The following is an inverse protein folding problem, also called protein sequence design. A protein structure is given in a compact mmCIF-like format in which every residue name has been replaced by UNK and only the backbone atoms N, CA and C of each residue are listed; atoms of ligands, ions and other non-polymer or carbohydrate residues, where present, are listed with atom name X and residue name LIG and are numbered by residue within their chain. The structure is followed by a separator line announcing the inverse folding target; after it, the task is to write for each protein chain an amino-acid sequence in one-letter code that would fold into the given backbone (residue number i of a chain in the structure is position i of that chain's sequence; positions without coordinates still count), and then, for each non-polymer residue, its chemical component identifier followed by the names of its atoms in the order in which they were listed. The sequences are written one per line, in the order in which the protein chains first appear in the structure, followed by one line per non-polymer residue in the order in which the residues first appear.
data_IF_271745937654
#
_entry.id   IF_271745937654
#
_cell.length_a   1.000
_cell.length_b   1.000
_cell.length_c   1.000
_cell.angle_alpha   90.00
_cell.angle_beta   90.00
_cell.angle_gamma   90.00
#
_symmetry.space_group_name_H-M   'P 1'
#
loop_
_entity.id
_entity.type
_entity.pdbx_description
1 polymer ?
#
# COMPACT_ATOMS: atom_id res chain seq x y z
N UNK A 1 37.09 -35.73 -17.00
CA UNK A 1 37.10 -34.94 -15.46
C UNK A 1 36.55 -33.19 -15.36
N UNK A 2 37.43 -32.66 -16.34
CA UNK A 2 37.55 -31.15 -15.76
C UNK A 2 36.04 -30.55 -16.74
N UNK A 3 35.57 -31.13 -17.55
CA UNK A 3 34.00 -30.72 -18.13
C UNK A 3 32.95 -31.52 -16.97
N UNK A 4 33.44 -32.34 -16.21
CA UNK A 4 32.24 -32.75 -15.06
C UNK A 4 32.37 -31.58 -14.02
N UNK A 5 33.77 -31.26 -13.82
CA UNK A 5 33.35 -30.20 -12.90
C UNK A 5 32.92 -29.21 -12.83
N UNK A 6 33.09 -28.32 -14.38
CA UNK A 6 32.54 -27.35 -14.81
C UNK A 6 30.64 -27.47 -14.86
N UNK A 7 30.18 -28.71 -15.39
CA UNK A 7 29.09 -29.09 -15.31
C UNK A 7 27.91 -28.95 -13.62
N UNK A 8 28.87 -29.64 -13.28
CA UNK A 8 28.70 -29.56 -11.60
C UNK A 8 28.12 -27.92 -11.16
N UNK A 9 29.43 -27.49 -11.54
CA UNK A 9 29.65 -25.56 -10.76
C UNK A 9 28.12 -24.90 -11.57
N UNK A 10 27.81 -25.05 -13.03
CA UNK A 10 26.80 -24.26 -13.22
C UNK A 10 25.69 -24.86 -12.59
N UNK A 11 25.19 -26.33 -12.75
CA UNK A 11 23.85 -26.30 -12.10
C UNK A 11 24.26 -26.14 -10.64
N UNK A 12 24.49 -26.29 -9.69
CA UNK A 12 24.79 -25.42 -8.24
C UNK A 12 24.64 -23.71 -8.44
N UNK A 13 25.26 -22.97 -9.04
CA UNK A 13 25.11 -22.02 -9.71
C UNK A 13 23.62 -21.28 -9.61
N UNK A 14 23.36 -22.55 -10.93
CA UNK A 14 21.34 -22.11 -11.36
C UNK A 14 20.35 -22.62 -10.36
N UNK A 15 20.98 -23.34 -8.98
CA UNK A 15 20.26 -23.67 -8.04
C UNK A 15 20.38 -22.75 -7.26
N UNK A 16 21.21 -22.02 -6.73
CA UNK A 16 21.87 -20.70 -5.93
C UNK A 16 20.68 -19.91 -6.40
N UNK A 17 21.17 -19.42 -7.94
CA UNK A 17 20.17 -18.47 -8.60
C UNK A 17 18.58 -18.34 -8.13
N UNK A 18 18.49 -19.92 -8.85
CA UNK A 18 16.81 -19.97 -8.32
C UNK A 18 15.75 -20.10 -7.01
N UNK A 19 16.90 -20.47 -5.98
CA UNK A 19 16.50 -20.59 -4.89
C UNK A 19 16.60 -19.29 -4.31
N UNK A 20 17.43 -17.84 -4.87
CA UNK A 20 17.14 -16.49 -4.25
C UNK A 20 16.15 -16.11 -4.92
N UNK A 21 15.95 -15.80 -6.25
CA UNK A 21 14.42 -15.39 -6.73
C UNK A 21 13.40 -16.23 -6.37
N UNK A 22 13.28 -17.33 -5.57
CA UNK A 22 12.61 -18.10 -5.14
C UNK A 22 11.87 -17.59 -3.99
N UNK A 23 13.33 -16.96 -3.12
CA UNK A 23 12.93 -16.17 -1.80
C UNK A 23 12.54 -14.97 -1.90
N UNK A 24 12.95 -14.33 -2.66
CA UNK A 24 12.42 -12.99 -3.12
C UNK A 24 10.97 -12.68 -3.44
N UNK A 25 10.44 -13.88 -4.70
CA UNK A 25 8.92 -13.70 -4.93
C UNK A 25 8.10 -13.89 -3.65
N UNK A 26 8.57 -15.23 -2.82
CA UNK A 26 7.82 -15.58 -1.78
C UNK A 26 7.77 -13.83 -0.80
N UNK A 27 8.94 -13.39 -0.34
CA UNK A 27 8.87 -12.16 1.12
C UNK A 27 7.71 -10.93 0.34
N UNK A 28 7.77 -11.10 -1.34
CA UNK A 28 6.84 -9.95 -2.00
C UNK A 28 5.68 -10.09 -1.85
N UNK A 29 5.24 -11.45 -2.24
CA UNK A 29 3.89 -12.02 -2.11
C UNK A 29 3.64 -11.47 -0.33
N UNK A 30 4.15 -12.29 0.30
CA UNK A 30 3.73 -12.01 1.54
C UNK A 30 3.94 -10.64 2.95
N UNK A 31 4.44 -9.85 1.81
CA UNK A 31 4.02 -8.48 1.97
C UNK A 31 3.25 -7.85 1.71
N UNK A 32 2.78 -8.11 0.13
CA UNK A 32 1.67 -7.74 -0.75
C UNK A 32 0.50 -8.19 0.49
N UNK A 33 0.33 -9.89 0.38
CA UNK A 33 -0.99 -10.19 1.12
C UNK A 33 -0.86 -9.65 2.55
N UNK A 34 -0.19 -9.55 3.21
CA UNK A 34 -0.44 -9.01 4.93
C UNK A 34 -1.03 -7.35 4.63
N UNK A 35 -0.64 -6.76 3.52
CA UNK A 35 -0.44 -5.54 3.49
C UNK A 35 -2.34 -5.59 3.19
N UNK A 36 -2.41 -6.19 2.60
CA UNK A 36 -3.62 -5.90 1.54
C UNK A 36 -4.69 -6.70 2.66
N UNK A 37 -4.37 -7.87 3.01
CA UNK A 37 -5.31 -8.62 4.44
C UNK A 37 -5.93 -7.00 5.89
N UNK A 38 -4.50 -6.32 5.93
CA UNK A 38 -4.79 -5.18 6.96
C UNK A 38 -5.55 -3.87 6.63
N UNK A 39 -5.45 -4.01 5.28
CA UNK A 39 -5.93 -2.45 4.66
C UNK A 39 -7.66 -2.97 4.36
N UNK A 40 -8.25 -4.04 4.25
CA UNK A 40 -9.17 -4.69 3.87
C UNK A 40 -9.81 -4.53 5.15
N UNK A 41 -9.45 -5.17 6.33
CA UNK A 41 -9.96 -4.87 7.39
C UNK A 41 -10.28 -3.59 7.84
N UNK A 42 -9.11 -2.70 7.67
CA UNK A 42 -9.47 -0.97 7.59
C UNK A 42 -10.47 -0.20 7.20
N UNK A 43 -10.25 -0.79 5.76
CA UNK A 43 -11.84 -0.21 4.72
C UNK A 43 -13.27 -0.87 5.22
N UNK A 44 -12.99 -2.10 5.63
CA UNK A 44 -14.28 -2.32 6.24
C UNK A 44 -14.54 -1.88 7.50
N UNK A 45 -13.77 -1.50 8.42
CA UNK A 45 -14.03 -0.85 10.00
C UNK A 45 -14.53 0.70 9.44
N UNK A 46 -13.79 1.15 8.51
CA UNK A 46 -14.06 2.73 8.18
C UNK A 46 -15.07 3.19 7.26
N UNK A 47 -15.95 1.95 6.54
CA UNK A 47 -17.01 1.58 5.54
C UNK A 47 -18.49 1.72 7.14
N UNK A 48 -18.12 0.75 8.12
CA UNK A 48 -19.38 0.60 9.13
C UNK A 48 -18.98 2.20 9.55
N UNK A 49 -17.96 2.73 10.27
CA UNK A 49 -18.21 4.09 10.36
C UNK A 49 -18.83 4.92 9.91
N UNK A 50 -18.52 5.20 8.37
CA UNK A 50 -18.84 6.31 7.68
C UNK A 50 -20.73 6.13 7.52
N UNK A 51 -20.65 4.67 7.17
CA UNK A 51 -22.56 4.23 7.59
C UNK A 51 -23.05 4.37 8.78
N UNK A 52 -22.39 4.56 9.55
CA UNK A 52 -22.79 5.31 10.89
C UNK A 52 -23.00 6.75 11.49
N UNK A 53 -21.78 7.81 10.82
CA UNK A 53 -21.89 9.12 10.33
C UNK A 53 -23.10 9.17 9.62
N UNK A 54 -23.23 8.57 8.37
CA UNK A 54 -24.27 8.72 7.46
C UNK A 54 -26.17 8.69 8.24
N UNK A 55 -25.88 7.51 8.82
CA UNK A 55 -27.38 7.42 9.77
C UNK A 55 -27.48 8.55 10.71
N UNK A 56 -26.41 8.84 11.45
CA UNK A 56 -26.59 9.59 12.74
C UNK A 56 -26.75 11.27 11.61
N UNK A 57 -26.29 11.82 10.83
CA UNK A 57 -26.74 12.78 9.94
C UNK A 57 -27.91 13.05 9.37
N UNK A 58 -28.76 12.07 8.96
CA UNK A 58 -30.02 11.58 8.43
C UNK A 58 -31.23 12.13 9.93
N UNK A 59 -30.47 11.67 10.97
CA UNK A 59 -31.66 11.43 12.34
C UNK A 59 -31.46 12.83 12.96
N UNK A 60 -30.48 13.69 12.78
CA UNK A 60 -30.08 14.88 13.54
C UNK A 60 -29.97 15.93 12.68
N UNK A 61 -30.61 17.09 13.17
CA UNK A 61 -30.58 18.17 12.25
C UNK A 61 -29.81 19.21 12.59
N UNK A 62 -28.91 19.12 13.92
CA UNK A 62 -28.03 19.78 14.27
C UNK A 62 -26.49 19.37 14.19
N UNK A 63 -25.39 19.53 13.09
CA UNK A 63 -24.47 18.89 13.18
C UNK A 63 -23.53 18.96 14.23
N UNK A 64 -23.71 20.34 15.15
CA UNK A 64 -22.64 20.75 16.78
C UNK A 64 -22.98 19.38 17.42
N UNK A 65 -24.17 19.05 17.43
CA UNK A 65 -24.42 17.81 18.46
C UNK A 65 -23.76 16.20 18.37
N UNK A 66 -23.28 16.26 16.86
CA UNK A 66 -22.80 15.29 16.15
C UNK A 66 -21.07 15.25 16.80
N UNK A 67 -20.77 16.26 16.90
CA UNK A 67 -19.24 16.59 17.29
C UNK A 67 -19.06 15.82 18.33
N UNK A 68 -19.48 15.94 19.63
CA UNK A 68 -19.06 15.04 20.86
C UNK A 68 -19.11 13.77 20.57
N UNK A 69 -19.70 12.87 19.82
CA UNK A 69 -20.35 11.71 19.50
C UNK A 69 -19.19 11.32 18.41
N UNK A 70 -18.51 11.44 17.62
CA UNK A 70 -17.63 11.59 16.52
C UNK A 70 -16.29 11.59 17.15
N UNK A 71 -15.92 12.12 17.75
CA UNK A 71 -14.63 12.40 18.00
C UNK A 71 -13.85 11.28 18.97
N UNK A 72 -14.48 10.86 19.62
CA UNK A 72 -14.38 9.33 20.36
C UNK A 72 -14.15 8.44 19.90
N UNK A 73 -15.41 8.60 18.60
CA UNK A 73 -15.14 7.02 17.73
C UNK A 73 -13.90 7.00 16.92
N UNK A 74 -13.21 7.81 16.52
CA UNK A 74 -12.76 7.84 15.38
C UNK A 74 -10.98 7.91 16.33
N UNK A 75 -10.29 7.01 16.07
CA UNK A 75 -8.68 7.03 16.43
C UNK A 75 -8.11 8.15 15.32
N UNK A 76 -7.32 9.41 15.59
CA UNK A 76 -6.91 10.06 14.55
C UNK A 76 -5.71 9.82 13.97
N UNK A 77 -5.18 8.42 14.90
CA UNK A 77 -3.45 8.17 14.53
C UNK A 77 -4.17 7.00 13.29
N UNK A 78 -5.10 6.83 13.41
CA UNK A 78 -5.62 5.32 12.21
C UNK A 78 -6.56 6.07 11.26
N UNK A 79 -7.43 6.65 11.26
CA UNK A 79 -8.61 7.46 10.82
C UNK A 79 -8.52 9.02 10.88
N UNK A 80 -8.60 9.52 9.57
CA UNK A 80 -9.19 10.74 9.66
C UNK A 80 -10.63 11.02 9.15
N UNK A 81 -11.51 11.63 9.64
CA UNK A 81 -13.29 12.02 9.34
C UNK A 81 -12.96 13.34 8.96
N UNK A 82 -13.99 13.72 7.63
CA UNK A 82 -14.29 15.46 7.51
C UNK A 82 -15.36 14.84 6.71
N UNK A 83 -16.23 16.09 7.19
CA UNK A 83 -17.81 16.37 6.33
C UNK A 83 -18.10 17.33 6.26
N UNK A 84 -18.45 17.39 4.80
CA UNK A 84 -18.78 19.01 3.91
C UNK A 84 -20.43 18.62 4.30
N UNK A 85 -20.92 20.20 4.10
CA UNK A 85 -21.97 20.54 3.73
C UNK A 85 -21.96 21.51 2.76
N UNK A 86 -22.36 20.88 1.42
CA UNK A 86 -22.18 21.39 0.15
C UNK A 86 -20.61 21.51 -0.56
N UNK A 87 -19.94 23.04 -0.20
CA UNK A 87 -19.27 23.28 -0.02
C UNK A 87 -18.19 23.76 0.97
N UNK A 88 -18.59 23.17 1.91
CA UNK A 88 -18.00 24.02 3.26
C UNK A 88 -18.11 23.11 4.40
N UNK A 89 -16.18 23.03 4.75
CA UNK A 89 -15.61 21.89 6.08
C UNK A 89 -16.59 22.39 6.99
N UNK A 90 -17.45 21.49 7.73
CA UNK A 90 -18.70 21.67 8.87
C UNK A 90 -17.89 20.60 9.77
N UNK A 91 -17.48 19.94 9.75
CA UNK A 91 -16.55 19.21 10.90
C UNK A 91 -15.41 18.37 10.21
N UNK A 92 -14.07 17.83 10.88
CA UNK A 92 -12.75 17.29 10.98
C UNK A 92 -12.83 16.57 12.47
N UNK A 93 -11.90 15.61 11.96
CA UNK A 93 -10.77 14.86 13.49
C UNK A 93 -9.73 15.56 13.84
N UNK A 94 -9.22 15.05 12.67
CA UNK A 94 -7.88 15.82 12.72
C UNK A 94 -7.36 17.13 11.97
N UNK A 95 -6.29 18.11 12.80
CA UNK A 95 -5.82 19.09 12.33
C UNK A 95 -4.65 19.34 11.98
N UNK A 96 -4.23 17.88 12.02
CA UNK A 96 -2.85 18.05 10.75
C UNK A 96 -2.72 18.08 9.38
N UNK A 97 -4.53 17.45 9.39
CA UNK A 97 -4.58 17.29 7.84
C UNK A 97 -4.96 19.10 7.11
N UNK A 98 -4.33 19.35 5.79
CA UNK A 98 -4.81 21.01 5.48
C UNK A 98 -6.19 20.76 4.59
N UNK A 99 -7.31 19.97 5.31
CA UNK A 99 -8.50 19.93 4.53
C UNK A 99 -9.01 21.35 3.63
N UNK A 100 -8.56 21.26 2.73
CA UNK A 100 -9.10 22.61 1.74
C UNK A 100 -10.57 22.99 1.59
N UNK A 101 -10.73 24.14 1.44
CA UNK A 101 -12.47 24.70 1.76
C UNK A 101 -12.70 24.46 0.11
N UNK A 102 -11.63 24.06 -0.92
CA UNK A 102 -12.46 23.75 -2.06
C UNK A 102 -11.74 22.04 -2.39
N UNK A 103 -13.34 21.57 -2.83
CA UNK A 103 -13.41 19.89 -2.58
C UNK A 103 -12.78 19.59 -4.43
N UNK A 104 -11.48 20.42 -4.82
CA UNK A 104 -11.10 19.54 -5.75
C UNK A 104 -10.37 17.68 -6.11
N UNK A 105 -10.26 17.73 -4.43
CA UNK A 105 -10.35 15.87 -4.29
C UNK A 105 -11.09 15.39 -4.33
N UNK A 106 -12.82 15.81 -4.10
CA UNK A 106 -13.69 15.03 -4.62
C UNK A 106 -14.05 14.80 -5.70
N UNK A 107 -13.15 15.50 -6.62
CA UNK A 107 -13.23 15.11 -7.66
C UNK A 107 -12.03 14.39 -8.67
N UNK A 108 -10.96 13.92 -7.99
CA UNK A 108 -10.07 13.51 -8.14
C UNK A 108 -10.64 11.34 -7.91
N UNK A 109 -10.34 11.09 -9.43
CA UNK A 109 -10.42 9.50 -9.17
C UNK A 109 -9.44 8.85 -8.42
N UNK A 110 -8.86 9.49 -8.35
CA UNK A 110 -7.52 8.40 -7.26
C UNK A 110 -7.85 8.19 -6.06
N UNK A 111 -7.71 7.40 -5.80
CA UNK A 111 -8.50 6.57 -4.06
C UNK A 111 -7.51 7.06 -3.12
N UNK A 112 -6.28 7.25 -3.49
CA UNK A 112 -4.62 7.52 -2.60
C UNK A 112 -4.46 8.68 -2.87
N UNK A 113 -4.26 9.65 -2.09
CA UNK A 113 -4.05 10.67 -1.97
C UNK A 113 -2.46 11.17 -0.81
N UNK A 114 -2.00 11.99 -1.43
CA UNK A 114 -0.92 12.55 -0.07
C UNK A 114 -1.05 14.12 0.37
N UNK A 115 -1.90 13.86 1.74
CA UNK A 115 -2.15 15.21 2.51
C UNK A 115 -1.36 16.18 3.30
N UNK A 116 -0.94 16.95 3.52
CA UNK A 116 -0.08 17.45 4.61
C UNK A 116 0.99 16.62 4.50
N UNK A 117 1.66 15.57 5.37
CA UNK A 117 2.63 15.25 5.43
C UNK A 117 2.40 13.34 5.74
N UNK A 118 1.27 12.94 5.40
CA UNK A 118 1.18 11.12 5.32
C UNK A 118 0.01 11.46 3.29
N UNK A 119 0.38 9.92 3.67
CA UNK A 119 -0.15 9.09 2.33
C UNK A 119 -1.53 8.63 3.46
N UNK A 120 -2.99 9.16 2.72
CA UNK A 120 -4.11 8.33 2.68
C UNK A 120 -5.19 7.42 1.80
N UNK A 121 -5.37 6.45 1.82
CA UNK A 121 -6.52 6.15 1.26
C UNK A 121 -8.01 6.87 1.17
N UNK A 122 -8.38 7.12 0.45
CA UNK A 122 -10.01 8.08 0.66
C UNK A 122 -11.07 7.19 0.32
N UNK A 123 -11.82 7.13 1.84
CA UNK A 123 -13.54 6.98 1.24
C UNK A 123 -14.06 7.63 1.15
N UNK A 124 -15.62 7.64 0.80
CA UNK A 124 -16.55 8.10 1.05
C UNK A 124 -17.60 7.95 0.72
N UNK A 125 -19.47 8.55 1.68
CA UNK A 125 -20.03 8.46 1.22
C UNK A 125 -21.03 9.99 1.51
N UNK A 126 -22.17 9.60 0.80
CA UNK A 126 -22.81 11.12 0.33
C UNK A 126 -24.57 10.70 0.97
N UNK A 127 -24.90 11.95 1.46
CA UNK A 127 -26.20 11.63 2.34
C UNK A 127 -26.58 13.20 1.85
N UNK A 128 -27.97 13.56 1.28
CA UNK A 128 -28.51 14.90 1.37
C UNK A 128 -27.38 15.67 1.09
N UNK A 129 -26.95 16.73 1.00
CA UNK A 129 -26.09 18.10 1.31
C UNK A 129 -24.77 17.78 1.53
N UNK A 130 -24.59 16.51 2.74
CA UNK A 130 -23.48 15.97 3.30
C UNK A 130 -22.32 14.84 2.06
N UNK A 131 -21.28 15.58 1.90
CA UNK A 131 -20.28 14.75 1.61
C UNK A 131 -19.08 14.35 3.15
N UNK A 132 -19.16 12.80 3.13
CA UNK A 132 -18.71 12.53 4.15
C UNK A 132 -17.25 11.79 4.09
N UNK A 133 -15.94 12.08 4.20
CA UNK A 133 -15.02 11.76 3.76
C UNK A 133 -14.46 11.06 5.15
N UNK A 134 -14.08 9.64 4.51
CA UNK A 134 -12.77 9.03 5.52
C UNK A 134 -11.78 8.90 5.23
N UNK A 135 -10.78 8.81 5.78
CA UNK A 135 -9.41 8.18 5.70
C UNK A 135 -8.88 7.53 6.08
N UNK A 136 -8.27 6.65 5.53
CA UNK A 136 -7.60 5.88 6.32
C UNK A 136 -6.01 6.65 6.07
N UNK A 137 -5.05 6.41 7.58
CA UNK A 137 -3.43 6.40 7.20
C UNK A 137 -2.73 5.61 6.83
N UNK A 138 -1.89 5.61 6.11
CA UNK A 138 -1.15 5.01 5.34
C UNK A 138 0.32 4.54 6.00
N UNK A 139 0.83 5.80 5.43
CA UNK A 139 2.51 6.08 5.87
C UNK A 139 2.79 7.57 5.76
N UNK A 140 3.06 8.07 6.94
CA UNK A 140 3.96 9.08 7.03
C UNK A 140 4.91 9.30 6.24
N UNK A 141 5.17 10.57 5.34
CA UNK A 141 5.80 11.41 4.48
C UNK A 141 6.45 12.48 4.64
N UNK A 142 7.47 12.71 5.64
CA UNK A 142 8.22 14.14 5.96
C UNK A 142 9.45 14.47 5.35
N UNK A 143 9.20 15.62 4.96
CA UNK A 143 10.92 15.95 4.06
C UNK A 143 12.01 15.78 4.97
N UNK A 144 12.25 15.68 6.43
CA UNK A 144 13.14 15.35 7.05
C UNK A 144 12.67 14.77 8.55
N UNK A 145 13.29 13.44 8.70
CA UNK A 145 12.97 12.06 9.38
C UNK A 145 13.95 12.99 11.28
N UNK A 146 13.28 12.96 12.06
CA UNK A 146 14.20 13.12 13.51
C UNK A 146 13.50 11.97 14.54
N UNK A 147 14.08 12.05 15.65
CA UNK A 147 13.41 11.06 16.48
C UNK A 147 12.59 10.98 17.18
N UNK A 148 11.81 12.37 16.63
CA UNK A 148 9.60 11.99 16.90
C UNK A 148 9.29 12.29 15.71
N UNK A 149 9.90 12.07 14.04
CA UNK A 149 9.41 11.87 12.91
C UNK A 149 9.72 11.30 12.17
N UNK A 150 9.13 10.14 11.76
CA UNK A 150 9.55 9.11 10.97
C UNK A 150 8.81 8.90 9.79
N UNK A 151 8.61 8.53 8.59
CA UNK A 151 8.79 8.07 7.61
C UNK A 151 8.50 6.58 7.54
N UNK A 152 7.43 6.24 8.27
CA UNK A 152 6.95 5.28 8.26
C UNK A 152 5.55 4.76 7.93
N UNK A 153 5.53 3.16 7.20
CA UNK A 153 3.86 2.84 7.55
C UNK A 153 3.08 2.54 8.53
N UNK A 154 1.81 2.63 8.73
CA UNK A 154 1.33 2.69 10.24
C UNK A 154 1.67 0.84 10.96
N UNK A 155 2.15 0.47 12.10
CA UNK A 155 2.80 -0.42 12.76
C UNK A 155 2.14 -1.76 12.05
N UNK A 156 0.74 -1.77 12.16
CA UNK A 156 -0.02 -2.93 11.66
C UNK A 156 0.52 -3.64 10.39
N UNK A 157 0.22 -2.46 9.39
CA UNK A 157 0.71 -3.23 7.93
C UNK A 157 2.32 -3.57 7.97
N UNK A 158 3.21 -3.16 9.35
CA UNK A 158 4.06 -3.90 9.36
C UNK A 158 5.46 -4.27 7.94
N UNK A 159 5.57 -3.54 7.47
CA UNK A 159 6.09 -3.08 5.86
C UNK A 159 7.02 -2.14 6.84
N UNK A 160 8.46 -2.70 6.04
CA UNK A 160 9.85 -1.75 6.39
C UNK A 160 9.87 -0.78 6.06
N UNK A 161 10.50 0.41 6.47
CA UNK A 161 10.40 1.72 6.39
C UNK A 161 10.80 2.25 5.42
N UNK A 162 11.79 1.25 4.77
CA UNK A 162 12.27 1.35 3.23
C UNK A 162 11.28 1.50 2.26
N UNK A 163 9.99 1.18 2.22
CA UNK A 163 9.27 0.72 0.94
C UNK A 163 8.34 3.13 1.43
N UNK A 164 8.06 2.72 -0.35
CA UNK A 164 7.25 3.88 -0.64
C UNK A 164 5.93 3.60 -1.13
N UNK A 165 5.24 4.82 -1.34
CA UNK A 165 3.94 4.38 -2.20
C UNK A 165 4.22 5.41 -3.99
N UNK A 166 3.82 4.20 -5.09
CA UNK A 166 3.55 5.10 -6.16
C UNK A 166 2.16 4.70 -6.35
N UNK A 167 1.77 6.16 -6.42
CA UNK A 167 0.27 5.84 -6.97
C UNK A 167 0.57 5.54 -9.17
N UNK A 168 1.63 5.31 -9.24
CA UNK A 168 1.67 4.88 -11.04
C UNK A 168 1.81 3.73 -10.72
N UNK A 169 1.26 2.39 -11.51
CA UNK A 169 1.95 0.91 -11.90
C UNK A 169 3.20 0.80 -11.88
N UNK A 170 3.96 0.35 -11.24
CA UNK A 170 5.30 -0.21 -11.13
C UNK A 170 5.62 -1.78 -11.19
N UNK A 171 6.23 -1.62 -12.40
CA UNK A 171 6.41 -2.97 -12.61
C UNK A 171 7.28 -4.28 -11.80
N UNK A 172 8.12 -3.40 -10.73
CA UNK A 172 8.83 -4.08 -10.16
C UNK A 172 8.53 -3.90 -8.49
N UNK A 173 7.31 -3.65 -8.39
CA UNK A 173 6.55 -3.07 -6.82
C UNK A 173 5.34 -4.06 -6.55
N UNK A 174 5.00 -4.14 -5.19
CA UNK A 174 3.84 -4.65 -4.95
C UNK A 174 2.19 -4.15 -5.49
N UNK A 175 2.14 -4.28 -5.95
CA UNK A 175 0.02 -4.10 -6.50
C UNK A 175 -0.63 -3.85 -5.17
N UNK A 176 -1.26 -2.75 -4.92
CA UNK A 176 -1.62 -3.10 -3.79
C UNK A 176 -3.47 -2.67 -3.94
N UNK A 177 -4.10 -3.28 -4.13
CA UNK A 177 -5.70 -3.42 -4.44
C UNK A 177 -6.62 -3.23 -3.34
N UNK A 178 -7.93 -2.36 -3.38
CA UNK A 178 -8.84 -2.42 -2.54
C UNK A 178 -9.61 -3.75 -2.40
N UNK A 179 -10.59 -3.42 -1.39
CA UNK A 179 -11.30 -4.87 -1.35
C UNK A 179 -12.43 -5.02 -2.33
N UNK A 180 -12.57 -4.04 -3.53
CA UNK A 180 -13.74 -4.23 -4.55
C UNK A 180 -12.31 -4.89 -5.78
N UNK A 181 -11.13 -4.83 -5.57
CA UNK A 181 -10.16 -5.48 -6.96
C UNK A 181 -9.35 -4.11 -7.64
N UNK A 182 -10.28 -2.76 -7.30
CA UNK A 182 -9.74 -1.46 -7.88
C UNK A 182 -8.38 -1.39 -7.60
N UNK A 183 -7.11 -1.06 -8.39
CA UNK A 183 -5.62 -0.31 -8.01
C UNK A 183 -5.94 0.64 -7.67
N UNK A 184 -5.10 0.48 -6.09
CA UNK A 184 -4.77 1.66 -5.09
C UNK A 184 -3.43 2.52 -5.40
N UNK A 185 -2.34 1.50 -5.41
CA UNK A 185 -1.15 2.20 -5.59
C UNK A 185 0.04 0.68 -5.64
N UNK A 186 0.98 0.85 -5.80
CA UNK A 186 2.21 0.26 -5.47
C UNK A 186 3.05 0.25 -4.85
N UNK A 187 3.64 -0.61 -4.25
CA UNK A 187 4.60 -0.20 -2.75
C UNK A 187 5.87 -0.74 -3.27
N UNK A 188 6.82 0.15 -3.69
CA UNK A 188 8.15 -0.12 -4.22
C UNK A 188 9.27 0.16 -3.47
N UNK A 189 9.96 -0.33 -2.96
CA UNK A 189 11.07 0.04 -2.61
C UNK A 189 12.07 0.89 -2.73
N UNK A 190 12.59 2.17 -1.66
CA UNK A 190 12.84 3.14 -2.27
C UNK A 190 14.59 2.81 -1.50
N UNK A 191 15.48 1.96 -1.57
CA UNK A 191 17.00 1.73 -1.65
C UNK A 191 16.79 1.76 -2.99
N UNK A 192 17.92 2.14 -3.46
CA UNK A 192 18.31 1.77 -4.82
C UNK A 192 19.20 0.36 -4.89
N UNK A 193 18.01 -0.76 -5.21
CA UNK A 193 19.03 -2.11 -5.29
C UNK A 193 19.72 -2.12 -7.00
N UNK A 194 20.84 -1.61 -6.94
CA UNK A 194 21.41 -1.88 -7.95
C UNK A 194 21.47 -3.27 -8.24
N UNK A 195 20.66 -3.80 -9.21
CA UNK A 195 21.08 -5.02 -10.20
C UNK A 195 19.26 -5.95 -9.21
N UNK A 196 18.60 -5.73 -9.96
CA UNK A 196 17.46 -6.33 -10.11
C UNK A 196 17.21 -7.27 -11.23
N UNK A 197 17.91 -8.97 -11.31
CA UNK A 197 17.90 -9.83 -12.34
C UNK A 197 16.48 -9.62 -13.03
N UNK A 198 16.10 -9.51 -14.02
CA UNK A 198 15.10 -10.05 -14.77
C UNK A 198 14.35 -11.37 -13.99
N UNK A 199 13.53 -11.60 -13.41
CA UNK A 199 12.57 -12.70 -13.00
C UNK A 199 12.85 -14.00 -13.80
N UNK A 200 13.15 -13.57 -14.94
CA UNK A 200 13.78 -14.69 -16.37
C UNK A 200 15.10 -15.30 -16.20
N UNK A 201 15.99 -14.28 -15.79
CA UNK A 201 17.23 -14.75 -16.04
C UNK A 201 17.65 -15.65 -15.14
N UNK A 202 17.32 -15.97 -13.70
CA UNK A 202 17.34 -17.86 -13.37
C UNK A 202 16.71 -18.21 -13.74
N UNK A 203 15.91 -18.66 -14.62
CA UNK A 203 14.89 -19.69 -15.41
C UNK A 203 15.91 -20.08 -16.46
N UNK A 204 15.99 -19.22 -17.45
CA UNK A 204 16.94 -18.98 -18.74
C UNK A 204 18.46 -20.07 -18.08
N UNK A 205 19.13 -19.59 -17.23
CA UNK A 205 20.42 -20.18 -16.66
C UNK A 205 19.98 -21.91 -16.27
N UNK A 206 19.37 -21.36 -15.80
CA UNK A 206 18.40 -23.63 -14.96
C UNK A 206 18.14 -24.42 -16.49
N UNK A 207 17.40 -23.65 -17.37
CA UNK A 207 17.27 -24.41 -18.98
C UNK A 207 18.23 -24.43 -19.41
N UNK A 208 20.00 -23.47 -19.40
CA UNK A 208 21.05 -23.55 -20.01
C UNK A 208 22.14 -24.77 -19.22
N UNK A 209 21.62 -24.60 -17.97
CA UNK A 209 22.63 -25.97 -17.11
C UNK A 209 21.64 -27.13 -17.69
N UNK A 210 20.66 -27.02 -17.55
CA UNK A 210 20.25 -29.01 -17.74
C UNK A 210 20.63 -29.06 -19.51
N UNK A 211 20.44 -27.98 -20.74
CA UNK A 211 20.95 -28.23 -22.08
C UNK A 211 22.44 -28.49 -21.68
N UNK A 212 23.09 -28.25 -20.60
CA UNK A 212 24.69 -28.55 -20.71
C UNK A 212 25.13 -29.72 -20.04
N UNK A 213 23.96 -30.34 -19.07
CA UNK A 213 24.11 -31.44 -18.68
C UNK A 213 24.04 -32.46 -19.54
N UNK A 214 22.90 -32.28 -20.40
CA UNK A 214 22.34 -33.64 -21.36
C UNK A 214 22.85 -33.41 -22.76
N UNK A 215 23.78 -32.60 -22.87
CA UNK A 215 25.43 -32.77 -23.94
C UNK A 215 26.31 -33.15 -23.53
N UNK A 216 26.57 -33.04 -22.42
CA UNK A 216 27.84 -34.30 -21.86
C UNK A 216 27.36 -35.49 -21.74
N UNK A 217 25.78 -35.96 -21.16
CA UNK A 217 25.64 -37.49 -21.37
C UNK A 217 25.69 -37.88 -22.59
N UNK A 218 25.46 -37.70 -23.79
CA UNK A 218 25.76 -37.58 -25.35
C UNK A 218 26.83 -38.06 -25.35
N UNK A 219 27.60 -37.22 -25.07
CA UNK A 219 29.00 -37.22 -25.40
C UNK A 219 30.20 -38.49 -24.65
N UNK A 220 29.34 -39.26 -23.72
CA UNK A 220 30.01 -40.11 -22.95
C UNK A 220 29.81 -41.47 -23.22
#
# INVERSE_FOLDING_TARGET
MKSLYFAISALVAAILVFWLSFYDFHRLNKVQNRFSEVLHEKEHELDQKLEYVSDLADSVSDLRNIYCILKDKFDVNEYALAIYKNDSLVFWTDNRIPFKRNLKFMNSSEPVILLGNAWYEMRSSKVDDLYILGLIVLKNEYLYENPFLHNNFQEDFNVCDNHGISVLPEQNGNVIYDVNGNYLFTLINQDPIEGEFDSSVPIILFFLSVVFYLVFLFML
#
